data_IF_362649577096
#
_entry.id   IF_362649577096
#
_cell.length_a   1.000
_cell.length_b   1.000
_cell.length_c   1.000
_cell.angle_alpha   90.00
_cell.angle_beta   90.00
_cell.angle_gamma   90.00
#
_symmetry.space_group_name_H-M   'P 1'
#
loop_
_entity.id
_entity.type
_entity.pdbx_description
1 polymer ?
#
# COMPACT_ATOMS: atom_id res chain seq x y z
N UNK A 1 7.11 -13.61 -24.49
CA UNK A 1 7.64 -13.40 -23.28
C UNK A 1 7.16 -13.55 -21.82
N UNK A 2 5.82 -13.55 -21.68
CA UNK A 2 4.86 -13.74 -20.66
C UNK A 2 4.66 -14.96 -19.95
N UNK A 3 5.40 -16.26 -20.04
CA UNK A 3 5.13 -17.41 -19.19
C UNK A 3 6.47 -17.58 -18.38
N UNK A 4 7.37 -16.66 -17.82
CA UNK A 4 8.28 -16.65 -17.18
C UNK A 4 8.59 -16.56 -15.23
N UNK A 5 6.76 -16.82 -14.96
CA UNK A 5 6.54 -16.99 -13.54
C UNK A 5 5.59 -18.12 -13.31
N UNK A 6 6.72 -18.44 -12.17
CA UNK A 6 6.13 -20.01 -11.53
C UNK A 6 5.40 -19.53 -10.49
N UNK A 7 4.95 -17.94 -10.11
CA UNK A 7 4.17 -17.36 -9.14
C UNK A 7 2.59 -17.42 -9.98
N UNK A 8 1.72 -18.21 -8.99
CA UNK A 8 0.19 -18.50 -9.13
C UNK A 8 -0.78 -17.04 -9.27
N UNK A 9 -0.25 -16.02 -8.13
CA UNK A 9 -0.78 -14.68 -8.24
C UNK A 9 -0.16 -13.87 -9.49
N UNK A 10 1.02 -13.93 -9.59
CA UNK A 10 1.22 -13.36 -11.65
C UNK A 10 0.60 -13.52 -12.15
N UNK A 11 0.31 -14.82 -12.40
CA UNK A 11 -0.07 -15.66 -13.50
C UNK A 11 -1.50 -15.78 -13.34
N UNK A 12 -2.35 -15.35 -12.66
CA UNK A 12 -3.53 -15.08 -12.74
C UNK A 12 -3.91 -13.21 -12.56
N UNK A 13 -3.49 -12.32 -12.53
CA UNK A 13 -2.94 -11.26 -12.65
C UNK A 13 -2.60 -10.57 -14.13
N UNK A 14 -1.28 -11.24 -15.21
CA UNK A 14 -1.40 -11.11 -16.35
C UNK A 14 -2.53 -12.19 -17.14
N UNK A 15 -3.27 -12.56 -16.26
CA UNK A 15 -4.74 -13.37 -16.96
C UNK A 15 -6.24 -12.51 -17.11
N UNK A 16 -6.02 -11.74 -15.59
CA UNK A 16 -7.15 -10.71 -15.49
C UNK A 16 -6.85 -9.52 -16.30
N UNK A 17 -5.50 -8.44 -16.41
CA UNK A 17 -5.13 -7.82 -17.22
C UNK A 17 -5.62 -8.04 -18.68
N UNK A 18 -5.35 -9.36 -19.26
CA UNK A 18 -5.64 -9.54 -20.29
C UNK A 18 -6.80 -9.78 -20.83
N UNK A 19 -7.50 -10.55 -19.91
CA UNK A 19 -9.19 -10.66 -20.03
C UNK A 19 -9.64 -8.90 -20.42
N UNK A 20 -9.24 -8.20 -19.38
CA UNK A 20 -9.86 -6.55 -19.15
C UNK A 20 -9.08 -5.52 -20.02
N UNK A 21 -8.64 -6.00 -21.19
CA UNK A 21 -7.51 -4.83 -22.06
C UNK A 21 -8.00 -3.41 -22.10
N UNK A 22 -9.49 -3.27 -22.08
CA UNK A 22 -9.73 -2.38 -22.84
C UNK A 22 -10.94 -1.96 -22.07
N UNK A 23 -11.32 -2.49 -20.31
CA UNK A 23 -12.01 -1.82 -19.49
C UNK A 23 -11.24 -2.83 -18.17
N UNK A 24 -10.63 -1.88 -17.17
CA UNK A 24 -9.49 -2.55 -16.45
C UNK A 24 -10.13 -2.45 -15.35
N UNK A 25 -11.90 -1.81 -14.81
CA UNK A 25 -12.35 -1.43 -13.58
C UNK A 25 -12.84 -2.67 -13.72
N UNK A 26 -12.57 -3.44 -12.63
CA UNK A 26 -12.60 -4.82 -12.53
C UNK A 26 -14.03 -5.02 -11.12
N UNK A 27 -14.19 -4.09 -10.49
CA UNK A 27 -15.22 -4.04 -9.42
C UNK A 27 -14.82 -2.15 -9.48
N UNK A 28 -16.25 -1.34 -8.88
CA UNK A 28 -16.16 -0.19 -8.73
C UNK A 28 -15.01 0.04 -7.46
N UNK A 29 -14.66 1.29 -7.96
CA UNK A 29 -13.27 2.09 -7.53
C UNK A 29 -11.92 0.71 -7.45
N UNK A 30 -12.10 -0.13 -8.52
CA UNK A 30 -10.85 -1.31 -8.63
C UNK A 30 -10.24 -1.24 -9.60
N UNK A 31 -9.13 -1.18 -9.79
CA UNK A 31 -8.35 -0.59 -10.89
C UNK A 31 -7.16 -1.30 -11.34
N UNK A 32 -7.11 -2.24 -12.17
CA UNK A 32 -6.11 -3.08 -12.49
C UNK A 32 -5.09 -2.57 -13.22
N UNK A 33 -5.16 -1.55 -13.90
CA UNK A 33 -4.45 -1.12 -14.99
C UNK A 33 -3.16 -0.82 -14.54
N UNK A 34 -2.82 -0.54 -13.01
CA UNK A 34 -1.14 -0.67 -12.46
C UNK A 34 -0.49 -1.69 -12.94
N UNK A 35 -1.18 -3.05 -13.06
CA UNK A 35 -0.87 -4.08 -13.84
C UNK A 35 -0.03 -4.19 -14.95
N UNK A 36 -0.34 -3.24 -15.67
CA UNK A 36 0.33 -3.13 -17.01
C UNK A 36 1.55 -2.57 -17.55
N UNK A 37 1.68 -1.56 -16.31
CA UNK A 37 3.15 -0.99 -16.30
C UNK A 37 4.17 -1.03 -15.04
N UNK A 38 3.59 -1.81 -13.88
CA UNK A 38 4.59 -2.45 -13.04
C UNK A 38 3.88 -4.21 -12.84
N UNK A 39 5.52 -4.79 -12.91
CA UNK A 39 5.28 -6.15 -12.65
C UNK A 39 4.91 -6.68 -11.11
N UNK A 40 4.21 -7.63 -11.38
CA UNK A 40 3.58 -7.76 -9.84
C UNK A 40 1.94 -8.68 -9.91
N UNK A 41 1.61 -8.17 -8.54
CA UNK A 41 0.04 -8.51 -8.76
C UNK A 41 -0.90 -6.93 -7.63
N UNK A 42 -0.70 -6.47 -8.70
CA UNK A 42 -1.02 -5.09 -8.18
C UNK A 42 -2.76 -4.57 -8.91
N UNK A 43 -3.59 -4.35 -7.97
CA UNK A 43 -4.76 -3.49 -7.97
C UNK A 43 -4.68 -2.57 -7.30
N UNK A 44 -5.60 -1.59 -8.10
CA UNK A 44 -5.51 0.24 -7.39
C UNK A 44 -6.89 0.41 -6.71
N UNK A 45 -7.09 1.18 -5.66
CA UNK A 45 -8.15 1.99 -5.43
C UNK A 45 -7.93 2.76 -5.72
N UNK A 46 -9.59 3.57 -6.76
CA UNK A 46 -9.47 4.89 -7.53
C UNK A 46 -10.64 5.15 -7.19
N UNK A 47 -10.33 6.31 -6.33
CA UNK A 47 -11.74 7.67 -6.23
C UNK A 47 -11.81 8.68 -5.00
N UNK A 48 -12.52 9.44 -4.73
CA UNK A 48 -12.25 9.95 -3.24
C UNK A 48 -11.49 9.18 -2.25
N UNK A 49 -11.43 10.02 -1.50
CA UNK A 49 -10.74 9.44 0.26
C UNK A 49 -12.22 8.90 0.91
N UNK A 50 -13.35 9.17 0.43
CA UNK A 50 -14.46 8.43 0.98
C UNK A 50 -14.55 7.12 0.73
N UNK A 51 -15.01 7.10 -0.85
CA UNK A 51 -15.39 6.00 -2.07
C UNK A 51 -14.07 4.69 -1.26
N UNK A 52 -12.65 5.22 -1.17
CA UNK A 52 -11.51 4.54 -0.97
C UNK A 52 -11.68 3.90 0.49
N UNK A 53 -12.59 5.37 1.46
CA UNK A 53 -12.29 4.38 2.58
C UNK A 53 -13.13 3.57 3.08
N UNK A 54 -14.77 3.55 2.02
CA UNK A 54 -15.53 2.61 1.76
C UNK A 54 -15.18 0.89 1.34
N UNK A 55 -14.61 1.31 -0.03
CA UNK A 55 -13.59 -0.34 -0.21
C UNK A 55 -12.71 -0.73 0.69
N UNK A 56 -12.08 -0.08 1.49
CA UNK A 56 -11.30 -0.35 2.83
C UNK A 56 -12.07 -0.90 3.69
N UNK A 57 -13.31 -0.47 4.37
CA UNK A 57 -14.02 -0.94 5.05
C UNK A 57 -14.57 -2.83 4.65
N UNK A 58 -15.12 -2.78 3.54
CA UNK A 58 -15.33 -4.06 2.73
C UNK A 58 -14.03 -4.82 3.05
N UNK A 59 -13.41 -5.07 2.69
CA UNK A 59 -12.41 -5.41 2.78
C UNK A 59 -12.18 -5.80 4.33
N UNK A 60 -12.20 -4.71 5.30
CA UNK A 60 -12.07 -5.31 6.57
C UNK A 60 -13.48 -5.83 7.48
N UNK A 61 -14.51 -6.01 6.67
CA UNK A 61 -15.83 -6.69 7.17
C UNK A 61 -15.21 -7.87 6.44
N UNK A 62 -14.74 -8.41 5.82
CA UNK A 62 -14.35 -10.08 4.90
C UNK A 62 -13.38 -9.96 6.07
N UNK A 63 -12.75 -9.73 6.93
CA UNK A 63 -12.08 -9.97 7.81
C UNK A 63 -10.11 -9.60 7.54
N UNK A 64 -9.92 -8.72 7.16
CA UNK A 64 -8.74 -7.99 6.69
C UNK A 64 -8.58 -6.94 7.92
N UNK A 65 -7.57 -7.04 8.43
CA UNK A 65 -7.28 -6.64 9.11
C UNK A 65 -5.66 -5.41 8.81
N UNK A 66 -4.84 -5.59 7.77
CA UNK A 66 -3.75 -5.28 7.68
C UNK A 66 -3.31 -5.28 5.90
N UNK A 67 -3.01 -3.63 5.54
CA UNK A 67 -3.24 -3.34 4.31
C UNK A 67 -1.77 -2.61 4.17
N UNK A 68 -1.19 -3.03 2.47
CA UNK A 68 -0.04 -2.40 2.36
C UNK A 68 -0.05 -1.61 1.46
N UNK A 69 -0.56 -0.47 1.52
CA UNK A 69 -1.07 0.53 0.42
C UNK A 69 0.33 1.26 -0.13
N UNK A 70 0.18 1.22 -1.62
CA UNK A 70 1.29 2.27 -2.29
C UNK A 70 1.01 2.90 -3.21
N UNK A 71 1.42 4.24 -3.68
CA UNK A 71 1.20 4.67 -4.56
C UNK A 71 2.44 5.62 -5.08
N UNK A 72 2.54 6.51 -6.53
CA UNK A 72 3.22 7.17 -7.24
C UNK A 72 2.82 8.76 -7.80
N UNK A 73 4.03 9.33 -6.70
CA UNK A 73 4.87 9.52 -6.38
C UNK A 73 5.29 8.96 -4.46
N UNK A 74 5.91 8.21 -4.27
CA UNK A 74 5.56 7.51 -2.75
C UNK A 74 5.48 8.41 -1.73
N UNK A 75 6.10 9.67 -1.69
CA UNK A 75 6.19 9.95 -0.54
C UNK A 75 4.96 11.39 -0.77
N UNK A 76 4.25 11.89 -1.46
CA UNK A 76 3.48 12.50 -1.65
C UNK A 76 2.16 11.89 -1.16
N UNK A 77 1.86 10.51 -2.11
CA UNK A 77 1.06 9.73 -1.98
C UNK A 77 0.86 9.25 -0.50
N UNK A 78 2.03 9.22 0.29
CA UNK A 78 2.02 8.75 1.76
C UNK A 78 1.36 10.26 2.70
N UNK A 79 1.57 11.47 1.98
CA UNK A 79 0.63 12.67 2.66
C UNK A 79 -0.40 12.46 2.81
N UNK A 80 -0.91 12.32 1.10
CA UNK A 80 -1.83 12.28 0.61
C UNK A 80 -3.16 11.07 1.38
N UNK A 81 -3.04 9.73 1.58
CA UNK A 81 -3.54 8.84 2.71
C UNK A 81 -3.47 9.13 4.01
N UNK A 82 -2.15 10.05 4.30
CA UNK A 82 -2.15 10.22 5.99
C UNK A 82 -2.89 11.68 5.95
N UNK A 83 -3.52 12.78 5.01
CA UNK A 83 -4.07 13.36 5.13
C UNK A 83 -5.41 13.63 4.90
N UNK A 84 -6.21 12.59 3.42
CA UNK A 84 -7.33 12.60 3.13
C UNK A 84 -8.14 11.19 3.67
N UNK A 85 -7.19 10.39 3.56
CA UNK A 85 -7.64 8.93 4.13
C UNK A 85 -7.56 8.39 5.28
N UNK A 86 -6.32 8.57 6.32
CA UNK A 86 -6.67 8.03 7.84
C UNK A 86 -8.17 8.93 8.53
N UNK A 87 -8.18 10.13 8.40
CA UNK A 87 -9.40 10.88 8.94
C UNK A 87 -10.52 10.19 8.96
N UNK A 88 -10.51 8.84 7.89
CA UNK A 88 -11.80 8.07 7.55
C UNK A 88 -11.99 6.83 8.26
N UNK A 89 -11.17 6.80 8.61
CA UNK A 89 -10.54 5.17 8.64
C UNK A 89 -10.41 4.91 10.18
N UNK A 90 -10.48 3.54 11.17
CA UNK A 90 -10.34 3.60 12.07
C UNK A 90 -8.57 3.12 13.28
N UNK A 91 -8.01 4.42 12.12
CA UNK A 91 -6.47 3.69 12.43
C UNK A 91 -6.34 4.19 13.94
N UNK A 92 -5.47 3.00 14.30
CA UNK A 92 -4.64 3.35 15.35
C UNK A 92 -3.54 3.31 14.95
N UNK A 93 -2.92 5.30 15.65
CA UNK A 93 -1.48 5.14 15.47
C UNK A 93 -0.91 4.34 17.06
N UNK A 94 0.29 3.50 16.90
CA UNK A 94 1.27 2.95 17.63
C UNK A 94 2.01 4.27 18.23
N UNK A 95 1.78 4.64 19.63
CA UNK A 95 2.71 5.92 20.11
C UNK A 95 4.25 5.48 19.58
N UNK A 96 4.76 6.87 19.40
CA UNK A 96 5.93 6.53 18.49
C UNK A 96 7.17 5.97 20.01
N UNK A 97 8.02 4.79 19.72
CA UNK A 97 8.29 3.91 20.32
C UNK A 97 8.94 4.73 21.52
N UNK A 98 9.16 4.94 22.76
CA UNK A 98 9.94 5.57 23.90
C UNK A 98 11.17 6.01 23.42
N UNK A 99 11.90 6.97 23.85
CA UNK A 99 12.82 7.07 23.11
C UNK A 99 14.37 6.39 24.16
N UNK A 100 14.54 5.18 23.29
CA UNK A 100 15.44 4.61 23.37
C UNK A 100 16.70 4.94 24.17
N UNK A 101 16.92 4.44 25.38
CA UNK A 101 17.95 5.04 26.47
C UNK A 101 19.45 4.87 25.72
N UNK A 102 20.03 5.59 25.43
CA UNK A 102 21.31 5.20 24.61
C UNK A 102 22.49 4.50 25.60
N UNK A 103 22.37 3.39 25.62
CA UNK A 103 23.91 2.69 25.70
C UNK A 103 25.17 2.58 24.66
N UNK A 104 25.99 3.81 25.22
CA UNK A 104 27.09 3.62 24.06
C UNK A 104 28.50 2.43 24.36
N UNK A 105 27.48 1.38 23.57
CA UNK A 105 28.37 0.10 23.68
C UNK A 105 28.63 0.60 21.96
N UNK A 106 30.05 0.03 21.30
CA UNK A 106 30.31 0.52 20.17
C UNK A 106 29.66 -0.24 19.02
N UNK A 107 28.59 -0.27 18.35
CA UNK A 107 28.40 -0.24 16.71
C UNK A 107 27.64 0.45 16.48
N UNK A 108 28.15 2.01 15.39
CA UNK A 108 27.00 2.34 14.47
C UNK A 108 25.86 1.93 13.59
N UNK A 109 24.82 1.43 13.69
CA UNK A 109 23.66 1.34 13.48
C UNK A 109 23.19 2.75 12.54
N UNK A 110 22.98 2.57 11.33
CA UNK A 110 22.44 3.72 10.41
C UNK A 110 21.32 4.54 11.18
N UNK A 111 21.02 5.57 11.41
CA UNK A 111 19.64 6.51 11.86
C UNK A 111 18.93 5.99 13.30
N UNK A 112 19.31 6.33 14.39
CA UNK A 112 18.63 7.42 15.29
C UNK A 112 19.59 8.36 16.22
N UNK A 113 20.47 9.30 16.11
CA UNK A 113 20.28 10.63 17.05
C UNK A 113 21.28 10.55 18.15
N UNK A 114 21.18 12.06 19.04
CA UNK A 114 21.94 12.06 20.11
C UNK A 114 22.86 13.04 20.73
N UNK A 115 23.77 13.41 19.74
CA UNK A 115 25.53 13.73 20.53
C UNK A 115 24.83 15.34 19.97
N UNK A 116 25.18 16.28 21.43
CA UNK A 116 25.65 17.60 21.37
C UNK A 116 25.82 17.60 22.61
N UNK A 117 26.61 19.03 23.03
CA UNK A 117 27.31 19.80 22.45
C UNK A 117 29.02 19.11 21.97
#
# INVERSE_FOLDING_TARGET
>A
MLHRFDSVGQRRMSQLVHQHRNDLEISPNLWAGIGQVRGGVGTALVGSADEVAERLQEYADLGIDTFILSGYPHLEEAYRIAELLFPRLPVTYSAPPEETKWVAMGELLAENRKPKP
#
